data_IF_543444243463
#
_entry.id   IF_543444243463
#
_cell.length_a   1.000
_cell.length_b   1.000
_cell.length_c   1.000
_cell.angle_alpha   90.00
_cell.angle_beta   90.00
_cell.angle_gamma   90.00
#
_symmetry.space_group_name_H-M   'P 1'
#
loop_
_entity.id
_entity.type
_entity.pdbx_description
1 polymer ?
#
# COMPACT_ATOMS: atom_id res chain seq x y z
N UNK A 1 7.22 -17.27 5.90
CA UNK A 1 5.19 -17.12 6.07
C UNK A 1 5.03 -18.29 6.86
N UNK A 2 4.99 -19.41 6.33
CA UNK A 2 5.00 -20.81 6.97
C UNK A 2 5.23 -21.44 8.42
N UNK A 3 6.15 -20.71 8.78
CA UNK A 3 6.53 -20.65 10.17
C UNK A 3 5.70 -19.84 11.24
N UNK A 4 4.66 -19.24 10.66
CA UNK A 4 3.78 -18.33 11.27
C UNK A 4 2.34 -19.18 11.40
N UNK A 5 1.98 -18.90 10.14
CA UNK A 5 0.73 -19.82 9.55
C UNK A 5 0.48 -21.36 9.11
N UNK A 6 0.11 -22.16 9.49
CA UNK A 6 -0.38 -23.36 8.44
C UNK A 6 -0.89 -23.10 7.37
N UNK A 7 -0.54 -23.37 6.19
CA UNK A 7 -1.12 -23.27 4.91
C UNK A 7 -2.90 -23.37 4.44
N UNK A 8 -3.12 -24.68 5.23
CA UNK A 8 -4.53 -24.80 5.66
C UNK A 8 -5.21 -24.37 6.50
N UNK A 9 -5.07 -23.21 7.27
CA UNK A 9 -5.69 -22.05 7.63
C UNK A 9 -5.95 -20.90 7.34
N UNK A 10 -4.75 -20.36 5.87
CA UNK A 10 -5.50 -19.69 5.24
C UNK A 10 -6.82 -19.60 4.40
N UNK A 11 -7.74 -18.60 4.92
CA UNK A 11 -8.65 -18.51 4.43
C UNK A 11 -8.98 -16.92 3.21
N UNK A 12 -8.08 -15.78 3.99
CA UNK A 12 -8.09 -15.21 2.67
C UNK A 12 -6.89 -14.95 2.47
N UNK A 13 -6.42 -14.22 1.18
CA UNK A 13 -5.72 -13.63 0.48
C UNK A 13 -6.01 -12.61 -0.16
N UNK A 14 -5.68 -11.17 0.89
CA UNK A 14 -6.21 -10.04 0.02
C UNK A 14 -4.89 -9.10 -0.39
N UNK A 15 -5.70 -8.93 -2.18
CA UNK A 15 -4.44 -8.35 -2.83
C UNK A 15 -4.99 -7.11 -3.01
N UNK A 16 -4.17 -5.73 -2.53
CA UNK A 16 -5.23 -4.55 -2.85
C UNK A 16 -4.87 -3.50 -3.79
N UNK A 17 -3.76 -4.15 -5.05
CA UNK A 17 -3.81 -3.99 -6.71
C UNK A 17 -2.57 -4.78 -6.98
N UNK A 18 -2.57 -4.96 -8.29
CA UNK A 18 -2.31 -5.79 -9.38
C UNK A 18 -0.89 -5.90 -9.83
N UNK A 19 0.26 -4.58 -8.81
CA UNK A 19 1.55 -4.40 -9.44
C UNK A 19 2.63 -5.94 -8.84
N UNK A 20 3.34 -5.75 -8.87
CA UNK A 20 4.20 -7.40 -9.30
C UNK A 20 4.76 -8.05 -7.71
N UNK A 21 5.08 -6.48 -7.11
CA UNK A 21 5.61 -6.53 -5.52
C UNK A 21 4.82 -6.80 -4.93
N UNK A 22 3.24 -6.81 -5.20
CA UNK A 22 2.09 -7.45 -4.27
C UNK A 22 1.21 -8.86 -4.64
N UNK A 23 1.92 -9.01 -6.09
CA UNK A 23 1.56 -10.15 -6.68
C UNK A 23 2.46 -11.61 -6.83
N UNK A 24 3.98 -11.00 -6.87
CA UNK A 24 4.63 -12.20 -7.34
C UNK A 24 4.84 -13.38 -6.43
N UNK A 25 4.29 -13.59 -5.15
CA UNK A 25 3.78 -14.99 -4.95
C UNK A 25 2.63 -15.35 -4.40
N UNK A 26 1.45 -14.78 -5.29
CA UNK A 26 0.36 -15.03 -5.32
C UNK A 26 -0.04 -16.62 -5.55
N UNK A 27 0.66 -17.21 -6.87
CA UNK A 27 0.20 -18.39 -7.25
C UNK A 27 0.87 -19.48 -6.41
N UNK A 28 2.26 -18.91 -5.97
CA UNK A 28 3.03 -19.84 -4.78
C UNK A 28 2.03 -20.06 -3.80
N UNK A 29 1.28 -19.06 -3.25
CA UNK A 29 0.88 -18.93 -2.20
C UNK A 29 -0.53 -20.07 -2.10
N UNK A 30 -0.82 -19.86 -3.40
CA UNK A 30 -2.52 -20.73 -3.41
C UNK A 30 -2.13 -21.95 -3.84
N UNK A 31 -1.53 -22.20 -4.13
CA UNK A 31 -0.59 -23.75 -4.87
C UNK A 31 -0.27 -24.61 -3.15
N UNK A 32 -0.27 -23.65 -2.21
CA UNK A 32 0.24 -24.34 -0.70
C UNK A 32 -1.32 -24.30 0.07
N UNK A 33 -2.18 -23.19 0.07
CA UNK A 33 -2.87 -22.74 0.62
C UNK A 33 -4.58 -22.99 0.01
N UNK A 34 -4.55 -24.53 -0.04
CA UNK A 34 -6.16 -24.63 -0.56
C UNK A 34 -7.31 -24.01 -0.15
N UNK A 35 -7.32 -23.91 0.59
CA UNK A 35 -8.53 -23.43 1.19
C UNK A 35 -8.25 -21.99 1.10
N UNK A 36 -7.87 -20.75 1.07
CA UNK A 36 -7.41 -19.61 0.38
C UNK A 36 -8.58 -18.82 -0.68
N UNK A 37 -9.24 -18.15 -0.35
CA UNK A 37 -10.09 -17.50 -1.61
C UNK A 37 -9.02 -16.01 -1.43
N UNK A 38 -8.69 -15.52 -3.00
CA UNK A 38 -8.18 -14.08 -3.38
C UNK A 38 -9.02 -13.42 -3.20
N UNK A 39 -8.94 -12.03 -2.16
CA UNK A 39 -9.95 -10.62 -2.36
C UNK A 39 -9.54 -9.84 -3.22
N UNK A 40 -9.87 -9.00 -4.13
CA UNK A 40 -9.35 -7.87 -4.98
C UNK A 40 -10.74 -7.20 -5.43
N UNK A 41 -10.17 -6.56 -6.11
CA UNK A 41 -11.20 -5.66 -7.21
C UNK A 41 -11.45 -6.32 -8.48
N UNK A 42 -12.33 -5.61 -9.23
CA UNK A 42 -12.42 -6.04 -11.01
C UNK A 42 -11.15 -5.51 -11.73
N UNK A 43 -10.61 -4.76 -11.50
CA UNK A 43 -9.88 -3.81 -12.15
C UNK A 43 -8.47 -4.61 -11.93
N UNK A 44 -8.08 -4.96 -10.87
CA UNK A 44 -7.21 -5.73 -10.40
C UNK A 44 -6.72 -7.07 -10.79
N UNK A 45 -8.33 -7.92 -10.77
CA UNK A 45 -8.42 -8.98 -11.26
C UNK A 45 -8.20 -9.07 -12.77
N UNK A 46 -8.47 -7.87 -13.41
CA UNK A 46 -8.26 -8.10 -14.75
C UNK A 46 -7.24 -8.20 -14.76
N UNK A 47 -5.97 -7.24 -14.73
CA UNK A 47 -4.82 -7.12 -14.88
C UNK A 47 -4.11 -8.00 -14.36
N UNK A 48 -4.40 -8.53 -13.39
CA UNK A 48 -3.91 -9.71 -12.57
C UNK A 48 -3.75 -11.06 -14.00
N UNK A 49 -5.01 -11.13 -14.47
CA UNK A 49 -5.10 -11.96 -15.63
C UNK A 49 -4.49 -12.24 -16.82
N UNK A 50 -3.72 -10.99 -17.26
CA UNK A 50 -2.75 -11.22 -18.05
C UNK A 50 -1.60 -11.47 -17.72
N UNK A 51 -1.19 -11.77 -16.74
CA UNK A 51 0.20 -12.60 -16.02
C UNK A 51 -0.32 -13.71 -15.33
N UNK A 52 -1.12 -14.09 -14.84
CA UNK A 52 -1.56 -15.48 -14.04
C UNK A 52 -3.26 -16.10 -14.39
N UNK A 53 -3.11 -17.32 -14.66
CA UNK A 53 -4.16 -17.80 -14.71
C UNK A 53 -4.96 -18.44 -13.60
N UNK A 54 -5.72 -16.81 -13.31
CA UNK A 54 -6.30 -17.29 -11.54
C UNK A 54 -7.92 -18.20 -11.35
N UNK A 55 -7.66 -19.04 -10.28
CA UNK A 55 -8.77 -20.05 -10.15
C UNK A 55 -9.92 -18.94 -9.34
N UNK A 56 -10.65 -18.92 -10.68
CA UNK A 56 -11.86 -18.23 -10.78
C UNK A 56 -12.98 -18.77 -9.66
N UNK A 57 -12.92 -19.83 -9.67
CA UNK A 57 -13.75 -20.17 -8.58
C UNK A 57 -13.07 -20.11 -6.49
N UNK A 58 -11.81 -19.08 -6.30
CA UNK A 58 -11.03 -18.96 -4.88
C UNK A 58 -11.29 -17.42 -5.86
N UNK A 59 -12.01 -17.03 -6.43
CA UNK A 59 -11.91 -15.29 -6.07
C UNK A 59 -13.06 -14.78 -5.53
N UNK A 60 -12.92 -13.42 -5.04
CA UNK A 60 -14.09 -12.85 -4.19
C UNK A 60 -13.48 -11.34 -4.78
N UNK A 61 -14.42 -10.81 -5.26
CA UNK A 61 -14.63 -8.99 -5.57
C UNK A 61 -15.14 -7.90 -4.55
N UNK A 62 -14.82 -7.12 -4.47
CA UNK A 62 -14.72 -6.31 -3.34
C UNK A 62 -14.36 -4.87 -3.42
N UNK A 63 -15.57 -3.70 -3.50
CA UNK A 63 -15.13 -2.77 -4.08
C UNK A 63 -14.73 -1.13 -2.56
N UNK A 64 -14.49 -0.71 -3.29
CA UNK A 64 -14.46 0.41 -1.85
C UNK A 64 -15.46 0.73 -1.28
N UNK A 65 -16.16 0.78 0.25
CA UNK A 65 -17.39 0.66 0.99
C UNK A 65 -17.69 -0.17 1.15
N UNK A 66 -17.07 -1.44 0.64
CA UNK A 66 -17.91 -2.61 0.94
C UNK A 66 -17.27 -3.71 2.13
N UNK A 67 -17.78 -4.33 2.97
CA UNK A 67 -17.09 -4.91 3.85
C UNK A 67 -17.06 -6.84 3.79
N UNK A 68 -16.06 -7.20 4.50
CA UNK A 68 -15.79 -8.89 4.55
C UNK A 68 -15.82 -9.03 5.75
N UNK A 69 -16.48 -10.10 6.10
CA UNK A 69 -15.95 -10.88 7.34
C UNK A 69 -14.67 -11.59 7.63
N UNK A 70 -13.97 -10.95 8.52
CA UNK A 70 -12.44 -11.83 8.66
C UNK A 70 -12.33 -12.45 9.88
N UNK A 71 -12.78 -13.75 10.17
CA UNK A 71 -12.79 -14.51 11.59
C UNK A 71 -13.84 -13.40 12.59
N UNK A 72 -13.47 -13.09 13.38
CA UNK A 72 -14.31 -12.19 14.43
C UNK A 72 -13.57 -10.95 14.30
N UNK A 73 -13.30 -10.27 12.83
CA UNK A 73 -13.38 -8.93 12.90
C UNK A 73 -14.37 -8.62 11.52
N UNK A 74 -14.53 -7.26 11.14
CA UNK A 74 -14.71 -7.01 9.38
C UNK A 74 -14.02 -5.76 9.40
N UNK A 75 -13.68 -5.86 7.95
CA UNK A 75 -12.84 -5.69 7.63
C UNK A 75 -13.37 -4.78 6.31
N UNK A 76 -13.54 -3.20 6.66
CA UNK A 76 -13.93 -2.56 5.84
C UNK A 76 -13.25 -1.63 4.78
N UNK A 77 -13.30 -1.80 3.33
CA UNK A 77 -12.58 -1.40 2.05
C UNK A 77 -12.82 0.32 1.78
N UNK A 78 -11.56 0.32 1.57
CA UNK A 78 -11.56 1.90 0.75
C UNK A 78 -10.78 2.53 0.14
N UNK A 79 -11.06 3.75 -0.59
CA UNK A 79 -9.54 3.89 -1.76
C UNK A 79 -8.66 4.92 -0.66
N UNK A 80 -7.68 4.46 -0.54
CA UNK A 80 -6.67 4.92 0.03
C UNK A 80 -6.01 6.92 -0.58
N UNK A 81 -5.65 7.73 0.27
CA UNK A 81 -5.80 9.05 -0.15
C UNK A 81 -5.04 9.27 -1.61
N UNK A 82 -3.63 8.45 -1.87
CA UNK A 82 -2.93 8.49 -2.83
C UNK A 82 -2.87 6.38 -3.67
N UNK A 83 -2.81 6.59 -4.52
CA UNK A 83 -2.93 5.28 -5.41
C UNK A 83 -2.01 5.11 -6.52
N UNK A 84 -1.14 4.05 -6.93
CA UNK A 84 -0.28 4.16 -8.37
C UNK A 84 -1.08 3.29 -9.01
N UNK A 85 -2.02 2.13 -9.07
CA UNK A 85 -2.96 1.63 -9.65
C UNK A 85 -4.23 1.81 -9.40
N UNK A 86 -5.28 1.92 -10.49
CA UNK A 86 -6.82 2.41 -10.23
C UNK A 86 -7.89 1.16 -10.07
N UNK A 87 -6.68 0.08 -9.45
CA UNK A 87 -7.30 -0.80 -8.64
C UNK A 87 -7.44 -0.98 -6.82
N UNK A 88 -6.44 0.05 -6.99
CA UNK A 88 -5.54 -0.16 -4.99
C UNK A 88 -6.57 0.05 -4.29
N UNK A 89 -6.83 -0.65 -3.45
CA UNK A 89 -7.70 -0.82 -2.01
C UNK A 89 -6.96 -0.84 -1.21
N UNK A 90 -7.58 0.31 0.16
CA UNK A 90 -7.34 -0.25 1.56
C UNK A 90 -8.52 -0.79 2.40
N UNK A 91 -7.73 -1.30 3.67
CA UNK A 91 -8.78 -2.57 4.60
C UNK A 91 -8.42 -1.44 5.80
N UNK A 92 -9.49 -1.44 6.80
CA UNK A 92 -9.87 -1.30 8.18
C UNK A 92 -10.15 -2.11 8.49
N UNK A 93 -9.75 -3.05 9.79
CA UNK A 93 -9.95 -4.30 10.23
C UNK A 93 -10.62 -3.38 11.36
N UNK A 94 -12.00 -3.25 11.71
CA UNK A 94 -12.77 -2.39 12.60
C UNK A 94 -12.80 -2.94 14.39
N UNK A 95 -12.89 -4.20 14.10
CA UNK A 95 -12.46 -4.53 15.74
C UNK A 95 -11.34 -4.24 16.25
N UNK A 96 -10.10 -4.36 15.40
CA UNK A 96 -8.82 -4.09 16.00
C UNK A 96 -8.26 -2.94 15.80
N UNK A 97 -9.41 -1.94 15.26
CA UNK A 97 -8.55 -0.49 14.98
C UNK A 97 -7.39 -0.44 14.21
N UNK A 98 -7.18 -1.32 12.86
CA UNK A 98 -5.69 -1.12 12.07
C UNK A 98 -6.34 -1.28 10.78
N UNK A 99 -5.42 -0.10 10.40
CA UNK A 99 -5.91 0.16 9.12
C UNK A 99 -4.53 -0.05 7.86
N UNK A 100 -4.83 -1.25 6.94
CA UNK A 100 -4.07 -1.33 6.04
C UNK A 100 -4.25 -0.39 4.46
N UNK A 101 -3.00 0.37 4.54
CA UNK A 101 -3.19 1.34 3.15
C UNK A 101 -2.81 1.23 1.86
N UNK A 102 -2.51 0.09 1.66
CA UNK A 102 -1.42 -0.51 0.81
C UNK A 102 -0.32 0.47 0.53
N UNK A 103 -0.10 1.23 -0.78
CA UNK A 103 1.20 2.03 -0.60
C UNK A 103 1.31 3.00 -0.35
N UNK A 104 -0.02 3.93 0.23
CA UNK A 104 -0.70 4.84 0.45
C UNK A 104 0.76 5.35 2.19
N UNK A 105 1.06 5.96 2.41
CA UNK A 105 2.25 6.73 3.36
C UNK A 105 2.89 5.45 3.35
N UNK A 106 3.62 4.56 2.47
CA UNK A 106 4.74 4.54 1.92
C UNK A 106 5.92 5.52 2.09
N UNK A 107 7.28 5.23 2.19
CA UNK A 107 8.43 5.56 2.55
C UNK A 107 9.58 5.48 2.12
N UNK A 108 10.42 6.03 1.20
CA UNK A 108 11.90 6.04 1.17
C UNK A 108 12.56 5.97 2.45
N UNK A 109 12.63 5.27 3.20
CA UNK A 109 13.36 4.95 4.53
C UNK A 109 14.71 5.08 4.62
N UNK A 110 15.13 6.09 6.10
CA UNK A 110 16.59 6.24 6.46
C UNK A 110 17.26 5.03 6.58
N UNK A 111 16.81 4.19 7.30
CA UNK A 111 16.95 3.00 8.11
C UNK A 111 15.88 2.14 8.49
N UNK A 112 16.25 1.15 8.99
CA UNK A 112 15.29 -0.19 9.10
C UNK A 112 14.98 0.12 11.00
N UNK A 113 13.74 -0.04 11.40
CA UNK A 113 13.07 0.57 12.86
C UNK A 113 11.50 -0.64 12.81
N UNK A 114 11.35 -0.69 13.88
CA UNK A 114 10.15 -1.42 14.35
C UNK A 114 8.65 -0.46 14.44
N UNK A 115 8.66 1.00 14.14
CA UNK A 115 7.52 1.49 13.44
C UNK A 115 8.77 3.20 13.56
N UNK A 116 7.87 4.05 12.71
CA UNK A 116 7.86 5.11 12.70
C UNK A 116 8.21 5.79 13.67
N UNK A 117 7.91 6.19 14.93
CA UNK A 117 8.34 6.76 15.77
C UNK A 117 9.85 6.87 16.45
N UNK A 118 9.74 5.74 15.81
CA UNK A 118 11.84 5.24 15.96
C UNK A 118 12.48 5.93 15.60
N UNK A 119 12.20 6.47 14.57
CA UNK A 119 12.97 7.65 13.13
C UNK A 119 12.86 8.60 13.60
N UNK A 120 13.75 9.77 13.02
CA UNK A 120 13.95 11.45 13.69
C UNK A 120 12.18 11.47 12.57
N UNK A 121 11.36 12.24 12.78
CA UNK A 121 10.17 12.97 12.03
C UNK A 121 10.05 13.21 10.60
N UNK A 122 11.35 14.26 10.58
CA UNK A 122 11.66 15.15 9.47
C UNK A 122 11.96 13.99 8.14
N UNK A 123 12.96 13.09 8.89
CA UNK A 123 13.49 12.85 7.66
C UNK A 123 12.04 11.84 7.23
N UNK A 124 11.40 11.15 8.21
CA UNK A 124 10.41 10.07 7.69
C UNK A 124 9.46 10.32 7.28
N UNK A 125 8.97 11.56 7.47
CA UNK A 125 7.62 12.64 6.63
C UNK A 125 8.05 12.66 5.25
N UNK A 126 9.56 13.06 4.96
CA UNK A 126 10.77 13.70 3.50
C UNK A 126 10.63 12.15 3.02
N UNK A 127 10.64 11.69 3.46
CA UNK A 127 10.68 9.34 2.91
C UNK A 127 9.27 9.39 2.34
N UNK A 128 8.44 9.75 3.17
CA UNK A 128 7.00 9.65 2.78
C UNK A 128 6.06 10.48 1.25
N UNK A 129 6.76 11.86 1.51
CA UNK A 129 6.39 13.04 0.94
C UNK A 129 7.39 12.50 -0.64
N UNK A 130 8.47 12.12 -0.76
CA UNK A 130 8.87 11.59 -1.79
C UNK A 130 8.34 10.22 -2.63
N UNK A 131 7.92 9.42 -1.69
CA UNK A 131 7.81 8.25 -1.99
C UNK A 131 6.15 8.24 -2.94
N UNK A 132 5.24 9.41 -2.08
CA UNK A 132 3.88 9.32 -2.21
C UNK A 132 4.35 10.16 -3.89
N UNK A 133 4.75 11.10 -3.87
CA UNK A 133 5.35 12.25 -5.25
C UNK A 133 5.56 11.04 -6.11
N UNK A 134 6.86 10.03 -6.05
CA UNK A 134 6.78 9.35 -7.31
C UNK A 134 6.00 8.04 -7.91
N UNK A 135 5.33 7.52 -7.11
CA UNK A 135 4.44 6.62 -7.05
C UNK A 135 3.34 7.39 -7.81
N UNK A 136 2.71 8.15 -7.24
CA UNK A 136 1.53 8.76 -7.53
C UNK A 136 1.64 10.64 -8.70
N UNK A 137 2.27 10.48 -9.51
CA UNK A 137 2.66 11.86 -10.35
C UNK A 137 1.24 12.68 -10.44
N UNK A 138 0.07 11.96 -10.31
CA UNK A 138 -1.18 12.44 -10.73
C UNK A 138 -1.45 13.51 -9.38
N UNK A 139 -0.96 13.48 -8.58
CA UNK A 139 -1.03 14.46 -7.70
C UNK A 139 -0.81 15.93 -8.09
N UNK A 140 -0.08 16.59 -8.55
CA UNK A 140 -0.07 17.37 -9.15
C UNK A 140 -0.94 18.12 -10.38
N UNK A 141 -1.86 17.04 -10.40
CA UNK A 141 -3.02 17.48 -11.00
C UNK A 141 -4.17 17.58 -10.73
N UNK A 142 -4.53 17.15 -9.43
CA UNK A 142 -5.19 16.95 -8.87
C UNK A 142 -5.41 18.58 -7.92
N UNK A 143 -6.70 18.58 -7.79
CA UNK A 143 -6.74 19.90 -6.52
C UNK A 143 -6.65 19.49 -5.20
N UNK A 144 -5.96 20.97 -4.47
CA UNK A 144 -5.15 20.52 -2.76
C UNK A 144 -6.68 20.41 -2.39
N UNK A 145 -8.37 20.56 -2.66
CA UNK A 145 -8.97 20.07 -2.36
C UNK A 145 -9.64 18.93 -2.14
N UNK A 146 -9.29 18.35 -3.20
CA UNK A 146 -9.14 16.78 -3.81
C UNK A 146 -8.40 16.17 -2.90
N UNK A 147 -7.36 15.92 -2.42
CA UNK A 147 -6.03 15.68 -2.32
C UNK A 147 -6.46 15.53 -0.40
N UNK A 148 -7.01 16.94 -0.17
CA UNK A 148 -7.09 17.00 1.41
C UNK A 148 -8.49 16.39 2.02
N UNK A 149 -9.38 16.25 1.52
CA UNK A 149 -10.71 15.36 1.75
C UNK A 149 -9.80 13.77 1.94
N UNK A 150 -9.38 13.39 0.70
CA UNK A 150 -8.59 12.06 1.25
C UNK A 150 -8.11 11.53 2.42
N UNK A 151 -7.05 12.48 2.91
CA UNK A 151 -6.20 12.82 4.14
C UNK A 151 -7.34 12.85 5.48
N UNK A 152 -8.64 13.89 4.85
CA UNK A 152 -9.37 14.07 6.50
C UNK A 152 -10.25 12.61 6.03
N UNK A 153 -10.54 11.90 5.46
CA UNK A 153 -11.12 10.49 5.19
C UNK A 153 -10.37 9.89 5.93
N UNK A 154 -8.87 8.89 5.78
CA UNK A 154 -8.31 8.85 6.91
C UNK A 154 -8.01 8.98 7.80
N UNK A 155 -7.85 10.24 8.24
CA UNK A 155 -8.02 10.93 9.74
C UNK A 155 -9.04 10.92 10.65
N UNK A 156 -10.17 10.63 9.92
CA UNK A 156 -11.26 10.63 10.83
C UNK A 156 -11.80 8.51 10.74
N UNK A 157 -11.11 8.10 10.36
CA UNK A 157 -11.49 6.45 10.89
C UNK A 157 -10.05 6.09 11.91
N UNK A 158 -9.35 7.00 12.53
CA UNK A 158 -8.78 7.32 14.06
C UNK A 158 -8.10 5.97 14.15
N UNK A 159 -7.22 5.54 12.99
CA UNK A 159 -6.75 3.82 13.20
C UNK A 159 -5.46 3.97 14.59
N UNK A 160 -5.79 2.95 15.42
CA UNK A 160 -4.76 2.91 16.37
C UNK A 160 -3.53 2.64 15.82
N UNK A 161 -3.49 1.81 14.51
CA UNK A 161 -2.23 1.13 14.15
C UNK A 161 -2.28 1.71 12.09
N UNK A 162 -1.65 2.36 11.72
CA UNK A 162 -1.81 2.35 10.33
C UNK A 162 -0.26 1.30 9.86
N UNK A 163 -0.86 0.43 8.89
CA UNK A 163 0.00 -0.44 7.96
C UNK A 163 0.21 0.37 6.55
N UNK A 164 1.51 0.47 5.68
CA UNK A 164 1.99 0.38 4.30
C UNK A 164 2.26 -0.46 4.25
N UNK A 165 2.42 -0.46 2.99
CA UNK A 165 3.33 -2.38 2.11
C UNK A 165 4.66 -1.74 2.24
N UNK A 166 5.14 -0.06 1.55
CA UNK A 166 6.70 0.28 1.66
C UNK A 166 6.76 1.10 2.91
N UNK A 167 6.09 0.92 3.86
CA UNK A 167 6.47 1.84 5.29
C UNK A 167 6.66 1.03 6.67
N UNK A 168 6.59 1.80 7.36
CA UNK A 168 6.87 1.39 8.86
C UNK A 168 4.97 1.40 9.64
N UNK A 169 5.23 0.96 10.75
CA UNK A 169 3.94 1.10 11.36
C UNK A 169 4.10 2.41 11.57
N UNK A 170 2.78 3.05 11.77
CA UNK A 170 2.92 4.40 12.67
C UNK A 170 1.24 4.15 13.45
N UNK A 171 1.52 4.56 14.94
CA UNK A 171 0.59 5.23 15.39
C UNK A 171 0.26 6.57 15.58
N UNK A 172 1.37 6.97 16.55
CA UNK A 172 0.77 8.28 17.55
C UNK A 172 1.02 9.19 16.20
N UNK A 173 2.26 9.10 15.49
CA UNK A 173 2.98 10.01 14.16
C UNK A 173 1.99 10.10 13.30
N UNK A 174 0.83 9.62 12.79
CA UNK A 174 0.33 9.45 11.75
C UNK A 174 -0.68 10.96 11.63
N UNK A 175 -1.15 11.47 12.88
CA UNK A 175 -1.75 13.29 12.41
C UNK A 175 -0.55 13.86 12.12
N UNK A 176 0.69 13.83 12.67
CA UNK A 176 1.59 14.39 12.19
C UNK A 176 1.72 14.38 10.88
N UNK A 177 1.70 13.17 10.04
CA UNK A 177 2.68 12.78 8.96
C UNK A 177 1.33 13.26 7.55
N UNK A 178 0.07 12.96 8.28
CA UNK A 178 -1.23 13.82 7.29
C UNK A 178 -0.93 15.08 6.87
N UNK A 179 -0.47 15.89 8.44
CA UNK A 179 -0.66 17.52 7.65
C UNK A 179 1.00 17.68 7.56
N UNK A 180 2.13 16.58 7.54
CA UNK A 180 3.42 17.28 6.60
C UNK A 180 2.90 16.76 4.75
N UNK A 181 2.26 15.74 5.00
CA UNK A 181 1.71 15.41 3.10
C UNK A 181 0.69 16.24 2.39
N UNK A 182 -0.32 17.27 3.53
CA UNK A 182 -0.89 17.93 3.20
C UNK A 182 -0.67 19.29 1.82
N UNK A 183 0.38 19.73 1.78
CA UNK A 183 1.10 20.34 0.77
C UNK A 183 1.27 19.53 -0.39
N UNK A 184 1.43 18.59 -0.35
CA UNK A 184 1.93 17.36 -1.93
C UNK A 184 1.56 18.03 -3.26
N UNK A 185 -0.08 18.36 -3.38
CA UNK A 185 -0.39 18.79 -4.47
C UNK A 185 0.33 20.23 -5.26
N UNK A 186 0.65 21.08 -4.39
CA UNK A 186 1.26 22.48 -4.58
C UNK A 186 2.63 22.47 -4.32
N UNK A 187 3.37 20.95 -3.88
CA UNK A 187 4.89 21.47 -3.84
C UNK A 187 5.81 20.77 -5.08
N UNK A 188 6.98 20.74 -4.81
CA UNK A 188 7.68 20.53 -6.26
C UNK A 188 7.28 19.08 -6.67
N UNK A 189 6.93 18.91 -8.31
CA UNK A 189 7.00 17.29 -8.87
C UNK A 189 8.38 16.21 -8.36
N UNK A 190 8.36 14.95 -8.27
CA UNK A 190 9.11 14.33 -8.18
C UNK A 190 9.63 14.22 -10.01
N UNK A 191 10.94 14.41 -9.62
CA UNK A 191 11.79 14.10 -11.38
C UNK A 191 12.44 13.28 -11.36
N UNK A 192 11.59 12.00 -11.69
CA UNK A 192 13.16 10.61 -11.95
C UNK A 192 14.26 10.57 -12.32
N UNK A 193 14.95 9.91 -12.09
CA UNK A 193 16.34 10.05 -12.34
C UNK A 193 16.67 9.95 -13.81
N UNK A 194 17.36 10.33 -14.98
CA UNK A 194 17.54 10.01 -16.50
C UNK A 194 18.97 9.19 -16.58
N UNK A 195 19.33 9.00 -17.64
CA UNK A 195 20.17 7.88 -17.95
C UNK A 195 21.65 8.16 -17.23
N UNK A 196 21.80 8.61 -16.85
CA UNK A 196 23.45 9.68 -16.25
C UNK A 196 23.17 8.79 -14.54
N UNK A 197 22.16 8.23 -13.95
CA UNK A 197 22.04 7.64 -12.97
C UNK A 197 22.20 5.99 -13.14
N UNK A 198 22.01 5.72 -14.44
CA UNK A 198 22.24 4.40 -14.56
C UNK A 198 23.94 4.39 -14.83
N UNK A 199 24.72 5.42 -15.63
CA UNK A 199 25.82 5.40 -16.10
C UNK A 199 26.43 5.89 -14.55
N UNK A 200 26.47 6.42 -13.81
CA UNK A 200 26.43 6.36 -12.58
C UNK A 200 26.79 4.79 -11.54
N UNK A 201 25.49 4.33 -11.55
CA UNK A 201 25.54 3.20 -11.05
C UNK A 201 26.71 2.04 -11.42
N UNK A 202 26.63 2.19 -12.92
CA UNK A 202 27.48 1.04 -13.55
C UNK A 202 29.03 1.90 -13.34
N UNK A 203 29.46 2.88 -13.15
CA UNK A 203 30.41 3.37 -12.93
C UNK A 203 31.00 2.67 -11.46
N UNK A 204 30.03 2.73 -10.49
CA UNK A 204 30.51 2.27 -8.94
C UNK A 204 30.48 0.27 -9.13
N UNK A 205 29.67 -0.13 -9.68
CA UNK A 205 29.52 -1.34 -9.95
C UNK A 205 31.30 -2.00 -10.25
N UNK A 206 32.02 -1.14 -11.52
CA UNK A 206 33.31 -1.84 -11.78
C UNK A 206 33.01 -2.34 -12.89
N UNK A 207 34.41 -3.02 -13.40
CA UNK A 207 34.31 -3.77 -14.49
C UNK A 207 33.15 -4.90 -14.37
N UNK A 208 32.51 -5.56 -14.67
CA UNK A 208 32.29 -7.39 -14.42
C UNK A 208 33.22 -8.27 -15.12
#
# INVERSE_FOLDING_TARGET
>A
MWNIVDPGDLCWIIVTHDDRDHTGSLMAILDEAPNATVVTNFISMVKMSEDFELPMGRLRLINSGERLEVGDDVFETFRPPNYDSPGTLAFHALRRNVCFSSDCMGGFLPAMAETAEDLPAAEYHAGVAMFTSAISPWLHDTTPGHWQAGLDALRQRKPDVLLSTHGLPISSGLPALLDATAALPTGPAFVPPGQEFVESMLAMAGPH
#
